data_IF_891347499903
#
_entry.id   IF_891347499903
#
_cell.length_a   1.000
_cell.length_b   1.000
_cell.length_c   1.000
_cell.angle_alpha   90.00
_cell.angle_beta   90.00
_cell.angle_gamma   90.00
#
_symmetry.space_group_name_H-M   'P 1'
#
loop_
_entity.id
_entity.type
_entity.pdbx_description
1 polymer ?
#
# COMPACT_ATOMS: atom_id res chain seq x y z
N UNK A 1 -14.55 -9.34 -1.13
CA UNK A 1 -15.69 -8.63 -0.65
C UNK A 1 -16.97 -8.60 -1.97
N UNK A 2 -18.39 -9.09 -1.79
CA UNK A 2 -19.23 -9.58 -2.30
C UNK A 2 -19.85 -7.91 -2.63
N UNK A 3 -20.02 -6.57 -1.45
CA UNK A 3 -20.32 -5.60 -1.46
C UNK A 3 -19.56 -4.46 -2.36
N UNK A 4 -20.20 -3.66 -2.70
CA UNK A 4 -19.38 -2.27 -3.69
C UNK A 4 -19.01 -1.31 -2.99
N UNK A 5 -18.03 -0.72 -3.64
CA UNK A 5 -17.32 0.59 -2.49
C UNK A 5 -17.93 1.60 -2.14
N UNK A 6 -18.81 1.90 -2.86
CA UNK A 6 -20.24 2.75 -2.69
C UNK A 6 -20.91 2.31 -1.36
N UNK A 7 -21.90 1.45 -1.20
CA UNK A 7 -22.16 0.63 -0.18
C UNK A 7 -21.36 0.56 1.04
N UNK A 8 -20.07 -0.07 0.89
CA UNK A 8 -19.20 0.43 2.06
C UNK A 8 -19.15 1.14 2.67
N UNK A 9 -19.13 2.23 2.15
CA UNK A 9 -18.75 3.63 2.64
C UNK A 9 -20.19 4.57 2.69
N UNK A 10 -21.18 3.82 2.26
CA UNK A 10 -22.41 4.34 2.64
C UNK A 10 -23.14 3.93 4.76
N UNK A 11 -21.85 2.52 4.44
CA UNK A 11 -22.71 2.32 5.65
C UNK A 11 -21.72 2.94 6.86
N UNK A 12 -20.35 2.83 6.43
CA UNK A 12 -19.27 3.13 7.61
C UNK A 12 -19.77 5.18 7.52
N UNK A 13 -20.63 6.10 7.02
CA UNK A 13 -21.16 7.12 6.99
C UNK A 13 -21.81 7.39 7.83
N UNK A 14 -22.83 6.43 7.66
CA UNK A 14 -23.70 5.79 9.11
C UNK A 14 -23.30 5.37 10.31
N UNK A 15 -22.30 4.96 10.57
CA UNK A 15 -22.03 4.20 11.50
C UNK A 15 -21.06 5.00 12.48
N UNK A 16 -20.20 5.80 11.73
CA UNK A 16 -18.92 6.49 12.27
C UNK A 16 -19.04 7.49 13.69
N UNK A 17 -20.25 8.36 13.03
CA UNK A 17 -20.39 8.67 14.27
C UNK A 17 -21.65 8.53 15.75
N UNK A 18 -21.64 7.07 15.24
CA UNK A 18 -22.77 6.79 16.53
C UNK A 18 -21.51 5.82 17.13
N UNK A 19 -20.50 5.44 16.77
CA UNK A 19 -19.44 4.81 17.35
C UNK A 19 -19.17 5.51 18.64
N UNK A 20 -18.41 5.14 20.18
CA UNK A 20 -17.80 6.06 20.45
C UNK A 20 -16.93 6.68 20.52
N UNK A 21 -16.29 7.95 20.77
CA UNK A 21 -15.60 9.14 20.12
C UNK A 21 -13.97 8.58 20.91
N UNK A 22 -14.36 8.14 22.25
CA UNK A 22 -13.08 7.57 23.10
C UNK A 22 -12.41 6.73 22.86
N UNK A 23 -13.03 5.99 21.76
CA UNK A 23 -12.37 4.56 21.22
C UNK A 23 -11.89 4.55 19.93
N UNK A 24 -10.88 3.76 19.52
CA UNK A 24 -10.26 3.39 17.92
C UNK A 24 -11.56 2.65 17.19
N UNK A 25 -11.69 3.39 16.07
CA UNK A 25 -12.23 2.34 15.30
C UNK A 25 -11.92 1.83 14.44
N UNK A 26 -11.82 0.75 13.97
CA UNK A 26 -11.24 -0.07 13.27
C UNK A 26 -12.20 -0.63 11.88
N UNK A 27 -11.54 -0.58 10.23
CA UNK A 27 -12.38 -0.91 9.48
C UNK A 27 -11.40 -2.16 8.88
N UNK A 28 -11.89 -3.82 8.87
CA UNK A 28 -11.12 -4.66 8.20
C UNK A 28 -11.15 -4.56 6.66
N UNK A 29 -10.49 -5.37 5.86
CA UNK A 29 -10.29 -5.63 4.71
C UNK A 29 -10.24 -4.69 3.87
N UNK A 30 -9.21 -2.90 3.85
CA UNK A 30 -9.69 -1.97 3.66
C UNK A 30 -8.17 -1.69 3.11
N UNK A 31 -7.60 -1.25 1.64
CA UNK A 31 -6.09 -1.09 2.01
C UNK A 31 -5.58 -0.42 0.37
N UNK A 32 -6.89 -0.32 -0.35
CA UNK A 32 -6.57 0.59 -1.36
C UNK A 32 -5.96 1.98 -0.71
N UNK A 33 -5.29 3.16 -1.35
CA UNK A 33 -4.78 4.58 -0.93
C UNK A 33 -5.91 5.35 -0.56
N UNK A 34 -6.80 5.37 -1.99
CA UNK A 34 -7.86 6.26 -1.98
C UNK A 34 -8.83 5.95 -0.85
N UNK A 35 -9.62 4.04 -0.35
CA UNK A 35 -10.36 4.02 0.56
C UNK A 35 -9.36 4.70 1.23
N UNK A 36 -8.38 4.27 2.10
CA UNK A 36 -7.70 4.97 3.31
C UNK A 36 -8.06 6.17 3.49
N UNK A 37 -7.82 6.91 2.67
CA UNK A 37 -8.14 8.52 3.04
C UNK A 37 -9.55 8.69 3.36
N UNK A 38 -10.21 8.18 2.38
CA UNK A 38 -11.97 8.21 2.44
C UNK A 38 -12.97 7.52 4.06
N UNK A 39 -12.01 6.34 4.57
CA UNK A 39 -12.23 6.12 5.66
C UNK A 39 -11.53 6.83 6.86
N UNK A 40 -10.40 7.47 6.73
CA UNK A 40 -10.08 8.24 7.64
C UNK A 40 -10.94 9.69 7.63
N UNK A 41 -11.35 10.20 6.86
CA UNK A 41 -11.90 11.24 6.82
C UNK A 41 -13.40 11.24 7.55
N UNK A 42 -13.89 9.51 7.43
CA UNK A 42 -15.40 9.19 8.15
C UNK A 42 -14.99 9.19 9.76
N UNK A 43 -13.30 9.33 9.96
CA UNK A 43 -13.31 8.81 11.22
C UNK A 43 -12.69 7.46 11.62
N UNK A 44 -12.39 6.74 10.83
CA UNK A 44 -11.75 5.14 11.00
C UNK A 44 -10.44 5.55 11.34
N UNK A 45 -9.70 4.89 12.96
CA UNK A 45 -8.30 4.86 12.98
C UNK A 45 -7.28 4.21 12.31
N UNK A 46 -7.86 2.25 12.63
CA UNK A 46 -7.10 1.47 11.90
C UNK A 46 -7.17 0.85 11.13
N UNK A 47 -6.72 0.07 10.50
CA UNK A 47 -7.28 -0.61 8.69
C UNK A 47 -6.32 -2.19 8.82
N UNK A 48 -6.50 -3.14 8.47
CA UNK A 48 -6.00 -4.32 7.89
C UNK A 48 -6.16 -4.65 6.71
N UNK A 49 -5.24 -5.39 5.72
CA UNK A 49 -5.49 -5.60 4.72
C UNK A 49 -4.29 -6.38 3.74
N UNK A 50 -4.74 -7.49 3.22
CA UNK A 50 -3.51 -8.08 2.63
C UNK A 50 -3.26 -7.71 1.30
N UNK A 51 -3.72 -6.83 0.72
CA UNK A 51 -4.08 -5.88 -0.53
C UNK A 51 -2.30 -6.09 -1.66
N UNK A 52 -1.72 -5.21 -0.38
CA UNK A 52 -0.03 -4.74 -0.70
C UNK A 52 0.76 -5.59 -0.70
N UNK A 53 0.53 -7.11 0.11
CA UNK A 53 1.42 -8.01 0.31
C UNK A 53 0.77 -9.40 -0.54
N UNK A 54 -0.29 -9.23 -1.59
CA UNK A 54 -0.89 -10.05 -2.71
C UNK A 54 -0.21 -9.72 -3.16
N UNK A 55 -0.36 -8.01 -4.25
CA UNK A 55 -0.09 -7.63 -5.47
C UNK A 55 1.32 -7.80 -5.23
N UNK A 56 2.24 -7.66 -4.34
CA UNK A 56 3.48 -7.56 -4.27
C UNK A 56 4.11 -9.08 -5.00
N UNK A 57 3.68 -10.28 -4.12
CA UNK A 57 4.24 -11.64 -4.86
C UNK A 57 3.40 -11.85 -6.30
N UNK A 58 2.06 -10.71 -6.72
CA UNK A 58 1.78 -10.80 -8.07
C UNK A 58 2.95 -9.88 -8.84
N UNK A 59 3.80 -9.14 -8.56
CA UNK A 59 4.55 -8.15 -9.26
C UNK A 59 4.17 -6.60 -9.37
N UNK A 60 3.19 -6.63 -9.06
CA UNK A 60 2.54 -5.84 -8.76
C UNK A 60 3.42 -4.66 -7.63
N UNK A 61 4.37 -3.62 -8.02
CA UNK A 61 4.80 -2.76 -6.78
C UNK A 61 3.94 -1.28 -7.08
N UNK A 62 4.19 -0.54 -5.33
CA UNK A 62 3.66 0.45 -5.78
C UNK A 62 5.35 1.24 -5.15
N UNK A 63 5.21 2.25 -5.38
CA UNK A 63 6.33 3.45 -6.21
C UNK A 63 5.95 4.78 -4.80
N UNK A 64 6.87 4.67 -4.22
CA UNK A 64 7.16 6.76 -3.54
C UNK A 64 6.22 7.53 -3.57
N UNK A 65 6.57 7.54 -5.67
CA UNK A 65 5.93 9.07 -5.60
C UNK A 65 4.42 8.72 -6.13
N UNK A 66 3.75 7.66 -5.86
CA UNK A 66 2.38 7.15 -5.93
C UNK A 66 2.39 6.38 -7.20
N UNK A 67 2.94 5.99 -7.94
CA UNK A 67 2.59 4.95 -9.05
C UNK A 67 2.94 3.76 -8.70
N UNK A 68 2.34 2.91 -9.68
CA UNK A 68 1.88 1.51 -9.68
C UNK A 68 3.24 0.86 -10.98
N UNK A 69 3.66 0.14 -10.87
CA UNK A 69 4.54 -0.90 -11.52
C UNK A 69 4.37 -2.47 -11.60
N UNK A 70 4.23 -2.81 -13.33
CA UNK A 70 4.52 -4.41 -12.92
C UNK A 70 5.60 -5.08 -13.19
N UNK A 71 6.28 -5.18 -12.36
CA UNK A 71 7.96 -5.18 -12.45
C UNK A 71 8.08 -7.04 -13.22
N UNK A 72 7.24 -7.67 -13.56
CA UNK A 72 7.06 -8.93 -14.66
C UNK A 72 7.20 -8.12 -16.05
N UNK A 73 6.80 -7.32 -16.27
CA UNK A 73 7.11 -6.78 -17.58
C UNK A 73 8.35 -7.10 -18.22
N UNK A 74 8.90 -7.45 -19.27
CA UNK A 74 9.99 -7.26 -20.05
C UNK A 74 10.18 -6.18 -20.17
N UNK A 75 9.82 -4.78 -20.01
CA UNK A 75 10.98 -3.74 -20.00
C UNK A 75 11.93 -3.17 -19.08
N UNK A 76 11.31 -4.49 -17.80
CA UNK A 76 12.68 -4.26 -16.59
C UNK A 76 13.15 -5.12 -16.80
N UNK A 77 13.52 -6.30 -17.81
CA UNK A 77 14.61 -7.31 -17.30
C UNK A 77 15.93 -6.85 -17.47
N UNK A 78 15.75 -5.38 -18.25
CA UNK A 78 17.50 -4.45 -18.22
C UNK A 78 17.25 -3.61 -17.87
N UNK A 79 16.85 -3.20 -16.72
CA UNK A 79 16.54 -1.63 -16.19
C UNK A 79 17.23 -2.16 -14.73
N UNK A 80 18.37 -1.22 -15.12
CA UNK A 80 19.28 -1.38 -13.75
C UNK A 80 19.57 0.28 -12.98
N UNK A 81 17.95 0.75 -13.29
CA UNK A 81 17.73 1.54 -11.71
C UNK A 81 17.24 0.66 -10.67
N UNK A 82 17.32 1.76 -9.58
CA UNK A 82 16.70 1.21 -8.29
C UNK A 82 15.45 0.73 -8.30
N UNK A 83 15.38 0.27 -7.70
CA UNK A 83 13.83 -0.71 -7.81
C UNK A 83 12.57 0.37 -7.50
N UNK A 84 13.18 1.69 -6.76
CA UNK A 84 12.77 2.67 -6.13
C UNK A 84 13.81 3.76 -5.17
N UNK A 85 14.15 4.99 -5.69
CA UNK A 85 15.32 5.60 -5.25
C UNK A 85 14.58 6.53 -4.11
N UNK A 86 13.78 6.43 -4.04
CA UNK A 86 13.04 7.29 -2.85
C UNK A 86 12.29 6.64 -2.01
N UNK A 87 12.24 5.06 -2.37
CA UNK A 87 11.66 4.00 -1.29
C UNK A 87 11.38 4.57 0.30
N UNK A 88 10.86 4.24 1.31
CA UNK A 88 10.66 4.30 2.43
C UNK A 88 11.37 2.59 3.38
N UNK A 89 11.50 1.88 1.78
CA UNK A 89 12.03 0.68 2.22
C UNK A 89 13.58 0.83 1.61
N UNK A 90 14.69 0.53 2.63
CA UNK A 90 16.10 0.78 2.16
C UNK A 90 16.66 -0.06 1.10
N UNK A 91 15.73 -1.27 1.20
CA UNK A 91 16.28 -2.46 -0.02
C UNK A 91 16.01 -2.02 -1.10
N UNK A 92 14.99 -1.18 -0.99
CA UNK A 92 14.24 -1.10 -2.91
C UNK A 92 15.39 0.14 -3.37
N UNK A 93 15.80 0.82 -2.71
CA UNK A 93 17.32 1.97 -3.03
C UNK A 93 18.31 1.65 -3.60
N UNK A 94 18.68 0.06 -2.82
CA UNK A 94 19.88 -0.33 -3.62
C UNK A 94 19.83 -1.72 -4.43
N UNK A 95 18.85 -2.21 -4.52
CA UNK A 95 18.37 -3.19 -5.39
C UNK A 95 17.64 -2.96 -6.76
N UNK A 96 18.18 -3.45 -7.77
CA UNK A 96 17.89 -2.83 -9.31
C UNK A 96 15.94 -3.77 -9.62
N UNK A 97 15.58 -2.87 -10.77
CA UNK A 97 14.58 -3.41 -11.03
C UNK A 97 14.93 -4.46 -11.92
N UNK A 98 15.80 -4.84 -12.63
CA UNK A 98 16.42 -5.75 -13.65
C UNK A 98 16.51 -7.13 -12.25
N UNK A 99 17.04 -7.19 -11.41
CA UNK A 99 17.58 -7.76 -10.69
C UNK A 99 16.10 -8.58 -8.96
N UNK A 100 15.35 -7.72 -9.37
CA UNK A 100 14.02 -7.88 -8.72
C UNK A 100 13.65 -9.03 -9.59
N UNK A 101 13.28 -8.33 -11.22
CA UNK A 101 12.65 -9.07 -12.21
C UNK A 101 13.03 -10.34 -12.51
N UNK A 102 14.37 -10.67 -12.71
CA UNK A 102 14.89 -12.29 -12.51
C UNK A 102 14.25 -12.77 -11.13
N UNK A 103 14.38 -12.30 -9.92
CA UNK A 103 14.34 -13.26 -8.93
C UNK A 103 12.91 -13.73 -8.88
N UNK A 104 11.90 -12.74 -9.02
CA UNK A 104 10.35 -12.95 -9.39
C UNK A 104 10.48 -13.83 -10.45
N UNK A 105 10.92 -13.81 -11.81
CA UNK A 105 10.37 -14.78 -12.67
C UNK A 105 11.28 -16.04 -12.79
N UNK A 106 12.30 -16.25 -11.88
CA UNK A 106 12.85 -17.47 -11.04
C UNK A 106 12.32 -18.26 -10.40
N UNK A 107 10.63 -17.35 -9.47
CA UNK A 107 10.39 -17.75 -8.44
C UNK A 107 11.08 -17.71 -7.26
N UNK A 108 12.05 -17.22 -7.02
CA UNK A 108 12.54 -16.63 -5.50
C UNK A 108 12.39 -16.18 -4.83
N UNK A 109 12.61 -16.73 -3.52
CA UNK A 109 12.02 -16.30 -2.45
C UNK A 109 12.33 -14.64 -1.74
N UNK A 110 13.51 -14.34 -2.23
CA UNK A 110 13.96 -13.27 -1.53
C UNK A 110 13.48 -12.09 -2.63
N UNK A 111 13.20 -12.13 -3.95
CA UNK A 111 12.31 -11.78 -5.09
C UNK A 111 11.35 -10.95 -4.44
N UNK A 112 9.70 -12.02 -3.80
CA UNK A 112 9.19 -11.63 -3.01
C UNK A 112 9.22 -10.88 -1.61
N UNK A 113 9.90 -11.73 -1.29
CA UNK A 113 10.44 -10.66 -0.30
C UNK A 113 10.72 -9.13 -0.27
N UNK A 114 11.83 -8.68 -0.86
CA UNK A 114 12.23 -7.43 -1.63
C UNK A 114 10.69 -6.61 -1.88
N UNK A 115 9.58 -7.76 -2.65
CA UNK A 115 8.54 -6.94 -3.11
C UNK A 115 7.54 -6.42 -2.27
N UNK A 116 7.75 -7.48 -0.86
CA UNK A 116 6.63 -7.53 -0.16
C UNK A 116 7.32 -5.97 0.93
N UNK A 117 8.42 -6.00 1.17
CA UNK A 117 9.23 -4.93 2.10
C UNK A 117 8.82 -3.41 1.01
N UNK A 118 8.89 -3.31 -0.22
CA UNK A 118 8.72 -2.26 -1.41
C UNK A 118 7.20 -1.65 -0.90
N UNK A 119 6.21 -2.50 -1.14
CA UNK A 119 5.07 -2.58 -0.81
C UNK A 119 4.20 -1.83 0.57
N UNK A 120 4.65 -2.87 1.59
CA UNK A 120 4.70 -2.70 2.84
C UNK A 120 5.07 -1.19 3.00
N UNK A 121 6.29 -1.04 2.79
CA UNK A 121 7.02 0.22 3.06
C UNK A 121 6.04 1.47 2.67
N UNK A 122 5.94 1.55 1.70
CA UNK A 122 5.03 2.53 0.70
C UNK A 122 3.26 3.04 1.55
N UNK A 123 3.05 1.73 2.02
CA UNK A 123 1.35 1.80 2.51
C UNK A 123 1.66 2.48 3.93
N UNK A 124 2.86 1.59 4.49
CA UNK A 124 3.19 2.19 6.02
C UNK A 124 3.52 4.18 5.69
N UNK A 125 4.25 4.13 4.76
CA UNK A 125 4.78 5.94 4.60
C UNK A 125 3.19 6.83 3.98
N UNK A 126 2.30 6.44 3.60
CA UNK A 126 1.08 6.72 2.60
C UNK A 126 0.06 7.14 4.25
N UNK A 127 0.43 5.89 4.64
CA UNK A 127 -0.22 6.23 6.54
C UNK A 127 -0.03 7.28 7.27
N UNK A 128 1.61 7.55 7.54
CA UNK A 128 2.28 8.42 8.17
C UNK A 128 2.49 9.74 7.28
N UNK A 129 1.93 10.10 6.15
CA UNK A 129 1.77 11.19 5.07
C UNK A 129 0.10 11.80 5.91
N UNK A 130 -0.82 10.62 5.79
CA UNK A 130 -2.37 11.39 5.82
C UNK A 130 -2.02 11.59 7.36
N UNK A 131 -1.55 10.95 8.56
CA UNK A 131 -1.71 11.14 9.61
C UNK A 131 -1.24 12.34 10.20
N UNK A 132 0.03 12.82 9.80
CA UNK A 132 0.67 14.36 9.79
C UNK A 132 -0.37 15.98 8.78
N UNK A 133 -0.81 15.09 7.43
CA UNK A 133 -2.36 16.15 7.12
C UNK A 133 -3.21 16.79 8.24
N UNK A 134 -3.37 15.50 8.96
CA UNK A 134 -4.55 15.89 10.31
C UNK A 134 -3.88 16.90 11.13
N UNK A 135 -2.98 16.39 11.84
CA UNK A 135 -2.32 17.27 13.04
C UNK A 135 -2.24 18.44 12.27
N UNK A 136 -1.71 19.05 10.88
CA UNK A 136 -1.68 20.10 10.88
C UNK A 136 -2.66 20.79 10.11
N UNK A 137 -4.39 20.07 9.72
CA UNK A 137 -5.20 20.90 10.22
C UNK A 137 -6.15 21.64 10.83
N UNK A 138 -5.56 20.78 11.89
CA UNK A 138 -6.53 21.48 13.32
C UNK A 138 -5.46 22.91 14.15
#
# INVERSE_FOLDING_TARGET
>A
MGETEEELFSIVETLCPLLPEDRPRYLMGVGKTEQLRKAIALGIDMFDCVLPMREARHGTLYLSNGDRIRILSSQFAHDHTPIDPQSPALTSRHHLRSYLHHLLRIQERLGETLACMQNLGVTLHEIRVLRGEIETSE
#
